data_IF_939052277385
#
_entry.id   IF_939052277385
#
_cell.length_a   1.000
_cell.length_b   1.000
_cell.length_c   1.000
_cell.angle_alpha   90.00
_cell.angle_beta   90.00
_cell.angle_gamma   90.00
#
_symmetry.space_group_name_H-M   'P 1'
#
loop_
_entity.id
_entity.type
_entity.pdbx_description
1 polymer ?
#
# COMPACT_ATOMS: atom_id res chain seq x y z
N UNK A 1 6.91 -20.06 1.09
CA UNK A 1 6.32 -19.24 2.42
C UNK A 1 6.73 -18.07 2.34
N UNK A 2 5.75 -17.59 2.03
CA UNK A 2 6.08 -15.43 1.81
C UNK A 2 5.58 -14.97 3.36
N UNK A 3 6.59 -14.42 4.23
CA UNK A 3 5.89 -14.16 4.89
C UNK A 3 5.44 -12.29 4.83
N UNK A 4 4.62 -12.42 4.71
CA UNK A 4 4.07 -10.72 4.25
C UNK A 4 4.15 -9.98 5.40
N UNK A 5 4.85 -9.46 5.94
CA UNK A 5 5.08 -8.15 7.16
C UNK A 5 4.33 -7.28 7.44
N UNK A 6 3.66 -7.67 8.29
CA UNK A 6 1.97 -6.96 8.60
C UNK A 6 2.76 -5.33 8.70
N UNK A 7 1.58 -4.64 7.80
CA UNK A 7 2.23 -3.33 7.68
C UNK A 7 2.34 -2.50 8.78
N UNK A 8 3.13 -2.54 9.55
CA UNK A 8 3.58 -1.92 10.84
C UNK A 8 3.91 -0.04 10.65
N UNK A 9 4.33 0.17 9.68
CA UNK A 9 4.57 1.52 8.73
C UNK A 9 3.16 2.63 9.66
N UNK A 10 1.65 1.89 8.97
CA UNK A 10 0.88 3.10 8.88
C UNK A 10 0.50 3.25 10.29
N UNK A 11 0.49 1.74 10.89
CA UNK A 11 0.33 1.72 13.21
C UNK A 11 1.22 2.51 13.45
N UNK A 12 2.49 2.50 13.39
CA UNK A 12 2.94 4.11 14.44
C UNK A 12 2.56 5.26 13.69
N UNK A 13 2.68 5.52 12.89
CA UNK A 13 2.26 6.66 12.40
C UNK A 13 1.05 6.92 13.17
N UNK A 14 -0.33 6.46 13.14
CA UNK A 14 -1.23 6.51 13.45
C UNK A 14 -0.91 6.71 15.30
N UNK A 15 -0.10 5.98 15.53
CA UNK A 15 -0.30 6.17 17.14
C UNK A 15 0.61 7.76 17.84
N UNK A 16 1.50 7.58 17.02
CA UNK A 16 2.53 9.51 17.06
C UNK A 16 1.59 9.98 16.94
N UNK A 17 0.08 10.58 15.79
CA UNK A 17 -0.81 11.40 15.71
C UNK A 17 -1.35 11.62 16.89
N UNK A 18 -2.21 10.07 17.31
CA UNK A 18 -2.65 10.09 18.42
C UNK A 18 -2.28 10.36 19.47
N UNK A 19 -0.69 10.63 20.11
CA UNK A 19 -0.35 11.11 20.98
C UNK A 19 -0.08 12.39 20.86
N UNK A 20 0.12 13.18 19.67
CA UNK A 20 0.03 14.62 19.15
C UNK A 20 -0.99 14.62 19.66
N UNK A 21 -2.40 14.31 18.94
CA UNK A 21 -3.73 14.70 19.26
C UNK A 21 -4.12 15.36 21.11
N UNK A 22 -3.69 14.41 21.92
CA UNK A 22 -3.49 14.58 23.25
C UNK A 22 -3.12 15.22 23.79
N UNK A 23 -1.60 15.48 23.27
CA UNK A 23 -1.05 16.31 24.01
C UNK A 23 -1.65 17.95 23.64
N UNK A 24 -1.95 17.82 22.35
CA UNK A 24 -2.33 19.09 22.33
C UNK A 24 -4.02 19.50 22.82
N UNK A 25 -4.57 18.96 22.63
CA UNK A 25 -5.75 19.10 23.31
C UNK A 25 -5.20 18.98 25.46
N UNK A 26 -4.37 18.35 25.74
CA UNK A 26 -3.93 18.63 27.45
C UNK A 26 -3.98 20.26 27.15
N UNK A 27 -2.39 20.58 26.14
CA UNK A 27 -2.15 21.83 26.32
C UNK A 27 -3.61 23.40 26.59
N UNK A 28 -4.92 23.22 25.18
CA UNK A 28 -5.66 23.68 25.39
C UNK A 28 -6.54 23.94 26.59
N UNK A 29 -6.23 22.70 27.44
CA UNK A 29 -7.22 22.93 28.60
C UNK A 29 -6.21 23.47 29.64
N UNK A 30 -4.82 23.33 29.72
CA UNK A 30 -4.22 24.35 30.84
C UNK A 30 -4.76 25.43 30.44
N UNK A 31 -4.42 25.97 29.22
CA UNK A 31 -4.81 26.73 28.39
C UNK A 31 -5.68 28.13 29.24
N UNK A 32 -6.93 27.08 29.07
CA UNK A 32 -8.22 27.40 29.31
C UNK A 32 -8.32 27.88 30.79
N UNK A 33 -7.79 26.85 31.62
CA UNK A 33 -7.77 27.02 33.16
C UNK A 33 -7.12 28.22 34.12
N UNK A 34 -5.48 27.96 32.86
CA UNK A 34 -5.02 29.40 32.68
C UNK A 34 -6.02 30.57 33.42
N UNK A 35 -6.46 31.20 31.99
CA UNK A 35 -7.62 31.69 31.48
C UNK A 35 -8.61 32.22 32.82
N UNK A 36 -9.08 31.23 33.33
CA UNK A 36 -9.87 31.38 34.11
C UNK A 36 -9.53 31.67 35.89
N UNK A 37 -8.45 30.98 35.53
CA UNK A 37 -7.96 31.41 37.05
C UNK A 37 -7.30 32.68 37.39
N UNK A 38 -6.63 33.54 36.05
CA UNK A 38 -5.54 34.81 36.04
C UNK A 38 -6.18 35.50 35.14
N UNK A 39 -7.67 35.18 34.63
CA UNK A 39 -7.71 36.37 34.08
C UNK A 39 -7.04 36.72 33.05
N UNK A 40 -6.18 35.86 32.30
CA UNK A 40 -4.99 36.83 31.36
C UNK A 40 -5.46 35.85 30.28
N UNK A 41 -5.60 36.41 29.09
CA UNK A 41 -5.07 35.73 27.64
C UNK A 41 -3.82 35.40 27.16
N UNK A 42 -3.09 34.04 27.16
CA UNK A 42 -1.88 33.75 26.59
C UNK A 42 -2.59 33.81 25.46
N UNK A 43 -2.49 34.51 24.70
CA UNK A 43 -3.00 34.53 23.06
C UNK A 43 -2.25 33.32 22.17
N UNK A 44 -0.81 33.03 22.75
CA UNK A 44 0.39 32.82 22.39
C UNK A 44 0.09 30.90 22.33
N UNK A 45 -0.59 30.69 23.37
CA UNK A 45 -0.38 29.30 24.09
C UNK A 45 -1.90 29.16 22.92
N UNK A 46 -2.68 29.43 23.08
CA UNK A 46 -3.87 29.26 22.43
C UNK A 46 -3.48 29.21 20.70
N UNK A 47 -3.33 30.01 20.45
CA UNK A 47 -2.93 29.91 19.00
C UNK A 47 -1.90 28.58 18.57
N UNK A 48 -0.89 28.54 19.58
CA UNK A 48 0.10 26.85 19.17
C UNK A 48 -0.82 25.36 19.25
N UNK A 49 -1.67 25.77 20.35
CA UNK A 49 -2.45 24.60 20.54
C UNK A 49 -3.31 24.25 19.69
N UNK A 50 -4.05 25.60 19.14
CA UNK A 50 -5.22 25.38 18.35
C UNK A 50 -4.84 24.91 16.57
N UNK A 51 -3.35 25.28 16.31
CA UNK A 51 -2.28 24.90 15.05
C UNK A 51 -1.93 23.33 15.06
N UNK A 52 -1.59 22.88 16.19
CA UNK A 52 -1.01 21.93 16.30
C UNK A 52 -2.41 21.09 16.60
N UNK A 53 -3.86 21.07 17.30
CA UNK A 53 -5.02 20.50 17.18
C UNK A 53 -5.62 20.19 14.96
N UNK A 54 -5.17 21.21 14.75
CA UNK A 54 -5.59 21.50 13.36
C UNK A 54 -4.84 20.60 12.61
N UNK A 55 -3.43 20.72 12.81
CA UNK A 55 -2.64 19.88 11.91
C UNK A 55 -2.89 18.99 11.82
N UNK A 56 -3.09 18.11 13.57
CA UNK A 56 -3.13 16.88 14.07
C UNK A 56 -4.53 15.78 13.28
N UNK A 57 -5.70 16.78 13.07
CA UNK A 57 -6.68 16.56 12.54
C UNK A 57 -6.36 16.20 11.06
N UNK A 58 -5.84 17.49 10.41
CA UNK A 58 -5.98 17.70 8.86
C UNK A 58 -5.20 16.32 8.78
N UNK A 59 -3.88 15.59 9.58
CA UNK A 59 -2.89 14.69 8.99
C UNK A 59 -4.06 13.42 8.92
N UNK A 60 -4.81 13.59 10.14
CA UNK A 60 -5.57 11.95 10.68
C UNK A 60 -6.77 11.56 9.60
N UNK A 61 -7.40 12.91 8.95
CA UNK A 61 -7.93 12.82 7.75
C UNK A 61 -7.68 12.40 6.52
N UNK A 62 -6.08 13.13 6.30
CA UNK A 62 -5.38 12.34 5.12
C UNK A 62 -5.17 11.57 5.27
N UNK A 63 -4.84 10.43 5.84
CA UNK A 63 -4.18 9.46 5.91
C UNK A 63 -6.09 8.28 6.16
N UNK A 64 -6.91 8.85 6.50
CA UNK A 64 -7.90 7.88 5.94
C UNK A 64 -8.25 8.43 4.35
N UNK A 65 -8.33 9.18 3.48
CA UNK A 65 -9.00 9.70 2.70
C UNK A 65 -7.76 9.01 1.64
N UNK A 66 -6.24 8.77 1.90
CA UNK A 66 -5.51 8.30 0.51
C UNK A 66 -5.28 7.10 1.23
N UNK A 67 -5.63 6.01 0.70
CA UNK A 67 -5.36 4.58 0.74
C UNK A 67 -3.78 4.68 0.25
N UNK A 68 -3.28 4.60 1.24
CA UNK A 68 -1.64 4.40 0.83
C UNK A 68 -1.16 2.98 -0.22
N UNK A 69 -1.96 3.78 -1.31
CA UNK A 69 -1.50 2.93 -2.28
C UNK A 69 -0.03 3.03 -2.89
N UNK A 70 1.09 2.33 -1.67
CA UNK A 70 1.91 2.01 -1.97
C UNK A 70 2.40 1.39 -3.52
N UNK A 71 2.75 2.03 -4.43
CA UNK A 71 2.38 1.81 -5.99
C UNK A 71 3.02 0.18 -6.54
N UNK A 72 2.72 -0.74 -5.68
CA UNK A 72 3.39 -2.21 -5.88
C UNK A 72 1.75 -2.76 -5.79
N UNK A 73 0.94 -2.42 -6.36
CA UNK A 73 0.13 -3.68 -7.00
C UNK A 73 0.97 -4.33 -7.81
N UNK A 74 1.17 -5.77 -7.06
CA UNK A 74 1.80 -6.61 -7.96
C UNK A 74 0.88 -7.47 -9.46
N UNK A 75 1.34 -6.38 -10.37
CA UNK A 75 0.90 -6.34 -11.68
C UNK A 75 0.80 -7.94 -12.06
N UNK A 76 -0.19 -8.64 -12.01
CA UNK A 76 -0.21 -10.32 -12.66
C UNK A 76 0.95 -10.64 -13.95
N UNK A 77 2.03 -11.44 -13.29
CA UNK A 77 2.64 -11.71 -14.57
C UNK A 77 2.54 -13.09 -15.20
N UNK A 78 1.67 -13.17 -16.18
CA UNK A 78 1.50 -14.29 -16.76
C UNK A 78 2.59 -14.99 -18.22
N UNK A 79 2.74 -16.48 -18.03
CA UNK A 79 2.94 -16.93 -18.95
C UNK A 79 2.64 -17.65 -20.03
N UNK A 80 3.15 -17.62 -21.36
CA UNK A 80 2.50 -18.13 -22.19
C UNK A 80 3.32 -19.22 -22.72
N UNK A 81 2.67 -20.69 -22.66
CA UNK A 81 3.23 -22.16 -23.06
C UNK A 81 3.22 -22.44 -24.68
N UNK A 82 3.65 -22.66 -25.46
CA UNK A 82 2.83 -23.24 -26.72
C UNK A 82 4.04 -24.35 -27.07
N UNK A 83 3.09 -25.09 -27.92
CA UNK A 83 3.73 -26.27 -28.71
C UNK A 83 4.23 -25.89 -29.99
N UNK A 84 5.16 -26.34 -30.19
CA UNK A 84 6.55 -26.44 -31.44
C UNK A 84 5.65 -26.99 -32.50
N UNK A 85 4.88 -27.92 -32.26
CA UNK A 85 4.60 -28.55 -33.38
C UNK A 85 3.12 -28.24 -34.09
N UNK A 86 1.99 -27.86 -33.15
CA UNK A 86 0.98 -27.98 -33.36
C UNK A 86 0.13 -26.22 -33.12
N UNK A 87 -0.66 -26.05 -33.18
CA UNK A 87 -1.60 -24.63 -32.52
C UNK A 87 -1.75 -24.92 -30.49
N UNK A 88 -1.46 -25.52 -30.21
CA UNK A 88 -1.51 -25.81 -28.59
C UNK A 88 -1.16 -24.36 -27.63
N UNK A 89 -1.78 -24.10 -27.02
CA UNK A 89 -1.49 -23.22 -26.02
C UNK A 89 -1.77 -22.71 -25.14
N UNK A 90 -1.31 -22.59 -24.16
CA UNK A 90 -1.71 -22.44 -22.54
C UNK A 90 -1.25 -20.97 -22.01
N UNK A 91 -1.97 -20.36 -21.50
CA UNK A 91 -1.67 -19.39 -20.53
C UNK A 91 -1.68 -19.55 -18.72
N UNK A 92 -0.67 -19.11 -18.35
CA UNK A 92 -0.59 -19.73 -16.80
C UNK A 92 0.34 -18.34 -16.16
N UNK A 93 -0.39 -18.57 -14.80
CA UNK A 93 0.57 -17.35 -13.49
C UNK A 93 2.07 -18.03 -13.69
N UNK A 94 2.71 -16.85 -13.85
CA UNK A 94 4.18 -17.16 -13.88
C UNK A 94 4.93 -18.03 -12.61
N UNK A 95 5.25 -19.13 -12.63
CA UNK A 95 6.48 -19.27 -11.82
C UNK A 95 7.61 -19.01 -11.59
N UNK A 96 8.37 -19.01 -10.54
CA UNK A 96 9.71 -18.62 -10.54
C UNK A 96 10.54 -19.35 -11.38
N UNK A 97 11.13 -19.11 -11.79
CA UNK A 97 12.11 -20.03 -12.71
C UNK A 97 11.75 -20.40 -14.49
N UNK A 98 10.60 -19.77 -14.70
CA UNK A 98 10.24 -19.73 -16.02
C UNK A 98 10.89 -18.64 -17.10
N UNK A 99 11.41 -19.14 -17.61
CA UNK A 99 11.99 -18.40 -19.04
C UNK A 99 11.78 -18.48 -20.15
N UNK A 100 12.31 -17.75 -21.34
CA UNK A 100 11.45 -18.28 -23.03
C UNK A 100 12.41 -18.87 -23.22
N UNK A 101 11.96 -19.78 -23.93
CA UNK A 101 12.18 -20.91 -24.77
C UNK A 101 12.48 -21.96 -23.95
N UNK A 102 12.08 -22.08 -22.54
CA UNK A 102 12.25 -23.08 -21.33
C UNK A 102 11.35 -23.99 -21.65
N UNK A 103 11.80 -25.61 -21.95
CA UNK A 103 10.58 -26.47 -22.17
C UNK A 103 9.86 -26.80 -20.71
N UNK A 104 9.19 -26.89 -21.26
CA UNK A 104 7.34 -27.10 -20.64
C UNK A 104 6.89 -28.11 -20.16
N UNK A 105 7.58 -29.54 -21.16
CA UNK A 105 7.00 -31.20 -20.51
C UNK A 105 6.69 -31.24 -22.44
N UNK A 106 5.61 -32.21 -22.24
CA UNK A 106 5.29 -32.94 -23.57
C UNK A 106 3.21 -32.97 -23.72
N UNK A 107 3.63 -31.87 -25.09
CA UNK A 107 1.78 -31.57 -25.68
C UNK A 107 0.77 -32.88 -25.35
N UNK A 108 -0.37 -32.36 -24.71
CA UNK A 108 -1.30 -33.03 -24.85
C UNK A 108 -2.02 -33.52 -26.15
N UNK A 109 -2.06 -32.82 -27.18
CA UNK A 109 -2.41 -33.06 -28.34
C UNK A 109 -1.60 -33.38 -29.33
N UNK A 110 -0.50 -33.78 -29.35
CA UNK A 110 0.21 -34.00 -30.47
C UNK A 110 1.81 -34.93 -29.50
N UNK A 111 1.86 -34.92 -28.86
CA UNK A 111 3.08 -35.38 -27.88
C UNK A 111 4.22 -34.20 -28.40
N UNK A 112 4.37 -33.42 -28.71
CA UNK A 112 5.61 -32.43 -29.21
C UNK A 112 5.89 -31.92 -27.95
N UNK A 113 6.79 -31.15 -28.03
CA UNK A 113 7.71 -30.27 -26.91
C UNK A 113 7.20 -29.00 -26.93
N UNK A 114 6.37 -28.52 -25.67
CA UNK A 114 5.90 -27.34 -25.49
C UNK A 114 7.20 -26.24 -24.77
N UNK A 115 7.02 -25.62 -25.08
CA UNK A 115 7.78 -24.19 -24.75
C UNK A 115 7.11 -23.02 -24.29
N UNK A 116 7.78 -21.83 -23.21
CA UNK A 116 7.80 -20.84 -22.67
C UNK A 116 7.94 -20.03 -23.78
N UNK A 117 6.59 -19.36 -24.80
CA UNK A 117 6.96 -18.78 -25.34
C UNK A 117 6.80 -17.12 -25.33
N UNK A 118 5.88 -16.77 -24.28
CA UNK A 118 6.37 -15.31 -23.71
C UNK A 118 5.67 -15.22 -21.82
N UNK A 119 6.56 -14.25 -21.62
CA UNK A 119 6.51 -13.75 -20.07
C UNK A 119 5.78 -12.34 -20.11
N UNK A 120 4.70 -12.01 -19.71
CA UNK A 120 4.35 -10.81 -19.78
C UNK A 120 3.69 -9.87 -18.56
N UNK A 121 3.71 -9.10 -18.53
CA UNK A 121 2.75 -8.31 -17.19
C UNK A 121 1.47 -8.17 -17.89
N UNK A 122 0.21 -8.20 -16.76
CA UNK A 122 -1.36 -8.51 -17.49
C UNK A 122 -1.57 -6.74 -17.32
N UNK A 123 -1.76 -5.94 -18.26
CA UNK A 123 -2.47 -4.11 -18.18
C UNK A 123 -3.35 -4.72 -18.07
N UNK A 124 -3.74 -3.97 -16.87
CA UNK A 124 -5.25 -4.12 -16.92
C UNK A 124 -5.84 -3.13 -18.01
N UNK A 125 -7.00 -3.79 -18.88
CA UNK A 125 -7.10 -2.70 -19.68
C UNK A 125 -8.40 -1.90 -18.84
N UNK A 126 -8.11 -0.58 -18.85
CA UNK A 126 -8.97 0.20 -17.80
C UNK A 126 -10.73 0.24 -18.85
N UNK A 127 -11.70 -0.49 -18.68
CA UNK A 127 -12.83 -0.42 -18.22
C UNK A 127 -13.57 0.76 -17.85
#
# INVERSE_FOLDING_TARGET
>A
MDEREPRRTPIFFMSVIVFMLIMSLAALLLAIEAYLVQGKLEMINIILSASALSLSLYMFIQIRRRPVSLGFEMLKVSTVIRCLKCDYKNVREFEKGDYILRNAGSCPKCGGTLIIYSIFRESKEKD
#
